data_IF_832047172329
#
_entry.id   IF_832047172329
#
_cell.length_a   1.000
_cell.length_b   1.000
_cell.length_c   1.000
_cell.angle_alpha   90.00
_cell.angle_beta   90.00
_cell.angle_gamma   90.00
#
_symmetry.space_group_name_H-M   'P 1'
#
loop_
_entity.id
_entity.type
_entity.pdbx_description
1 polymer ?
#
# COMPACT_ATOMS: atom_id res chain seq x y z
N UNK A 1 -10.03 -2.00 0.37
CA UNK A 1 -11.07 -1.69 1.12
C UNK A 1 -11.04 -0.03 0.42
N UNK A 2 -10.94 -0.05 -0.77
CA UNK A 2 -10.53 1.51 -1.08
C UNK A 2 -12.28 2.29 -0.82
N UNK A 3 -12.23 2.80 -0.73
CA UNK A 3 -13.58 4.03 -0.77
C UNK A 3 -15.01 3.58 -0.08
N UNK A 4 -13.70 3.50 1.37
CA UNK A 4 -15.03 2.86 2.30
C UNK A 4 -15.15 3.66 3.78
N UNK A 5 -14.62 5.23 3.65
CA UNK A 5 -14.99 5.99 4.90
C UNK A 5 -14.31 5.55 5.86
N UNK A 6 -13.13 4.61 6.04
CA UNK A 6 -12.67 4.56 7.09
C UNK A 6 -11.80 5.17 8.27
N UNK A 7 -11.92 5.40 9.20
CA UNK A 7 -10.92 6.05 10.12
C UNK A 7 -9.88 5.73 10.99
N UNK A 8 -8.83 5.90 11.29
CA UNK A 8 -7.93 5.09 12.64
C UNK A 8 -6.86 5.28 11.83
N UNK A 9 -6.22 4.46 12.96
CA UNK A 9 -4.76 3.86 12.15
C UNK A 9 -4.83 2.57 11.61
N UNK A 10 -3.18 2.64 10.61
CA UNK A 10 -3.17 1.51 10.34
C UNK A 10 -2.41 0.07 11.86
N UNK A 11 -3.35 -0.71 12.10
CA UNK A 11 -3.01 -1.48 13.42
C UNK A 11 -1.63 -2.20 13.13
N UNK A 12 -0.75 -2.69 13.88
CA UNK A 12 0.62 -3.28 14.32
C UNK A 12 0.15 -4.84 13.79
N UNK A 13 -1.00 -5.44 14.28
CA UNK A 13 -1.46 -6.43 13.47
C UNK A 13 -1.04 -7.35 12.32
N UNK A 14 -1.07 -6.18 11.43
CA UNK A 14 -1.01 -6.04 10.03
C UNK A 14 0.14 -7.11 9.77
N UNK A 15 1.15 -7.33 10.49
CA UNK A 15 2.35 -8.04 10.40
C UNK A 15 1.73 -9.37 9.87
N UNK A 16 0.87 -9.86 10.33
CA UNK A 16 0.44 -11.46 10.64
C UNK A 16 -0.59 -11.79 9.31
N UNK A 17 -0.54 -10.38 8.20
CA UNK A 17 -1.18 -11.24 7.12
C UNK A 17 -0.34 -11.24 5.71
N UNK A 18 0.44 -12.24 6.01
CA UNK A 18 1.88 -12.82 5.46
C UNK A 18 1.92 -13.08 4.11
N UNK A 19 -0.12 -13.78 3.81
CA UNK A 19 -0.17 -14.07 2.85
C UNK A 19 -0.60 -12.89 1.54
N UNK A 20 -0.21 -11.66 2.25
CA UNK A 20 -1.48 -10.58 1.82
C UNK A 20 -0.45 -9.89 0.08
N UNK A 21 -1.03 -9.68 -1.17
CA UNK A 21 -0.87 -9.22 -1.88
C UNK A 21 -0.22 -8.27 -2.83
N UNK A 22 -1.74 -7.42 -2.19
CA UNK A 22 -2.36 -6.39 -2.00
C UNK A 22 -2.77 -5.62 -1.10
N UNK A 23 -2.52 -4.39 -0.80
CA UNK A 23 -3.25 -3.72 0.62
C UNK A 23 -3.65 -2.79 0.11
N UNK A 24 -5.08 -2.44 -0.78
CA UNK A 24 -5.95 -1.23 -1.22
C UNK A 24 -6.21 -0.51 0.10
N UNK A 25 -6.24 -0.05 0.62
CA UNK A 25 -6.67 1.46 1.66
C UNK A 25 -6.78 2.62 1.01
N UNK A 26 -6.78 2.94 -0.27
CA UNK A 26 -7.17 4.20 -1.03
C UNK A 26 -8.38 4.54 -0.58
N UNK A 27 -8.57 6.05 -1.00
CA UNK A 27 -9.56 6.77 -0.46
C UNK A 27 -10.01 6.83 0.72
N UNK A 28 -9.71 6.88 1.83
CA UNK A 28 -10.04 6.73 3.44
C UNK A 28 -9.92 7.74 3.69
N UNK A 29 -10.25 8.08 5.16
CA UNK A 29 -9.94 9.18 6.12
C UNK A 29 -8.95 8.23 7.52
N UNK A 30 -8.19 7.43 7.03
CA UNK A 30 -7.00 7.12 7.82
C UNK A 30 -5.92 8.02 8.53
N UNK A 31 -5.71 7.70 9.82
CA UNK A 31 -4.78 9.16 10.63
C UNK A 31 -3.66 8.21 11.26
N UNK A 32 -2.52 8.80 11.78
CA UNK A 32 -1.47 8.59 12.50
C UNK A 32 -0.18 7.90 11.36
N UNK A 33 0.52 7.18 11.51
CA UNK A 33 1.48 6.62 10.74
C UNK A 33 1.49 5.20 10.12
N UNK A 34 2.20 4.90 9.43
CA UNK A 34 2.61 3.57 8.36
C UNK A 34 3.48 2.88 10.05
N UNK A 35 2.88 1.58 10.26
CA UNK A 35 2.96 0.91 11.14
C UNK A 35 4.94 0.04 10.77
N UNK A 36 5.58 -0.20 11.52
CA UNK A 36 6.07 -0.97 11.20
C UNK A 36 6.25 -2.35 10.86
N UNK A 37 5.33 -3.17 11.44
CA UNK A 37 4.71 -3.96 11.23
C UNK A 37 4.29 -3.80 9.29
N UNK A 38 4.24 -3.22 8.84
CA UNK A 38 3.91 -3.20 7.40
C UNK A 38 5.17 -4.12 6.43
N UNK A 39 6.33 -4.01 7.14
CA UNK A 39 7.69 -4.59 6.82
C UNK A 39 7.82 -5.82 6.97
N UNK A 40 6.97 -6.73 7.48
CA UNK A 40 6.77 -8.27 7.84
C UNK A 40 6.08 -8.91 7.03
N UNK A 41 5.33 -7.85 5.51
CA UNK A 41 4.19 -8.27 4.81
C UNK A 41 5.19 -8.89 3.54
N UNK A 42 5.68 -10.15 3.91
CA UNK A 42 6.71 -10.24 2.96
C UNK A 42 6.50 -11.21 1.45
N UNK A 43 4.97 -11.14 1.37
CA UNK A 43 3.87 -11.55 -0.05
C UNK A 43 3.73 -10.11 -0.68
N UNK A 44 3.95 -8.84 -0.11
CA UNK A 44 3.12 -7.63 -0.74
C UNK A 44 3.76 -7.76 -2.27
N UNK A 45 2.69 -7.18 -2.91
CA UNK A 45 3.31 -6.50 -4.62
C UNK A 45 2.58 -4.98 -4.08
N UNK A 46 1.85 -4.65 -3.65
CA UNK A 46 1.08 -3.46 -4.20
C UNK A 46 0.57 -3.22 -2.47
N UNK A 47 0.96 -1.64 -2.49
CA UNK A 47 0.70 -1.24 -1.30
C UNK A 47 -0.11 0.30 -2.24
N UNK A 48 -1.27 0.24 -1.82
CA UNK A 48 -1.97 1.58 -2.15
C UNK A 48 -2.93 2.34 -0.96
N UNK A 49 -1.99 3.51 -0.51
CA UNK A 49 -2.48 4.36 0.89
C UNK A 49 -2.57 5.57 0.39
N UNK A 50 -2.67 5.95 -0.75
CA UNK A 50 -3.20 7.60 -1.37
C UNK A 50 -4.29 7.65 -1.17
N UNK A 51 -4.55 8.98 -0.87
CA UNK A 51 -6.25 9.51 -0.59
C UNK A 51 -6.54 9.45 1.05
N UNK A 52 -5.81 9.58 1.43
CA UNK A 52 -5.74 9.49 3.06
C UNK A 52 -5.09 10.95 3.68
N UNK A 53 -5.56 11.84 3.37
CA UNK A 53 -4.72 13.16 4.04
C UNK A 53 -4.44 13.39 4.86
N UNK A 54 -4.62 12.48 6.44
CA UNK A 54 -4.32 12.16 7.96
C UNK A 54 -3.37 11.41 8.05
N UNK A 55 -3.08 10.43 7.21
CA UNK A 55 -2.46 9.81 7.22
C UNK A 55 -0.58 10.47 7.47
N UNK A 56 0.31 10.22 7.88
CA UNK A 56 1.32 11.12 7.90
C UNK A 56 2.73 10.58 8.41
N UNK A 57 3.47 11.01 8.75
CA UNK A 57 4.90 10.45 9.39
C UNK A 57 5.98 10.26 8.49
N UNK A 58 6.47 8.95 8.43
CA UNK A 58 7.86 8.80 8.15
C UNK A 58 7.52 7.32 7.22
N UNK A 59 8.31 6.82 6.30
CA UNK A 59 8.31 5.76 5.16
C UNK A 59 9.23 4.91 6.56
N UNK A 60 8.51 3.97 6.83
CA UNK A 60 9.44 2.80 7.78
C UNK A 60 10.45 1.98 7.08
N UNK A 61 11.63 2.60 7.71
CA UNK A 61 13.15 1.95 7.50
C UNK A 61 13.09 0.87 6.62
N UNK A 62 12.28 -0.36 6.75
CA UNK A 62 12.41 -1.38 5.97
C UNK A 62 11.58 -1.38 4.91
N UNK A 63 11.28 -0.51 4.06
CA UNK A 63 10.12 -0.79 3.07
C UNK A 63 11.36 -1.14 2.20
N UNK A 64 12.66 -0.45 1.94
CA UNK A 64 13.55 -1.23 1.07
C UNK A 64 13.68 -2.73 0.72
N UNK A 65 13.73 -3.08 1.82
CA UNK A 65 13.67 -4.36 2.41
C UNK A 65 12.98 -5.57 1.49
N UNK A 66 11.81 -4.78 1.75
CA UNK A 66 10.70 -5.70 0.46
C UNK A 66 10.85 -6.21 -0.83
N UNK A 67 11.38 -7.01 -1.21
CA UNK A 67 11.47 -7.46 -2.76
C UNK A 67 10.84 -7.74 -3.06
N UNK A 68 9.21 -7.92 -2.29
CA UNK A 68 7.79 -8.23 -3.55
C UNK A 68 7.21 -7.42 -4.02
N UNK A 69 7.68 -5.95 -3.31
CA UNK A 69 6.79 -4.51 -3.64
C UNK A 69 6.92 -4.12 -4.97
N UNK A 70 6.22 -3.68 -5.70
CA UNK A 70 5.96 -3.14 -7.11
C UNK A 70 4.89 -1.99 -7.06
N UNK A 71 4.28 -1.64 -6.75
CA UNK A 71 3.50 -0.51 -6.91
C UNK A 71 3.63 0.40 -5.16
N UNK A 72 3.61 1.04 -4.97
CA UNK A 72 3.72 1.99 -3.63
C UNK A 72 2.97 3.20 -3.98
N UNK A 73 1.71 3.95 -3.72
CA UNK A 73 0.82 4.86 -3.61
C UNK A 73 1.00 5.45 -2.20
N UNK A 74 0.96 6.84 -2.36
CA UNK A 74 0.94 7.34 -1.30
C UNK A 74 0.63 8.91 -1.44
N UNK A 75 0.29 9.55 -2.80
CA UNK A 75 -0.56 10.77 -2.93
C UNK A 75 -1.79 10.83 -2.34
N UNK A 76 -1.67 12.49 -2.04
CA UNK A 76 -2.44 13.12 -0.70
C UNK A 76 -2.56 12.24 0.67
N UNK A 77 -1.58 12.17 0.36
CA UNK A 77 -1.04 11.61 2.04
C UNK A 77 0.16 12.84 2.91
N UNK A 78 -0.24 12.93 4.26
CA UNK A 78 0.54 13.44 5.02
C UNK A 78 2.34 13.25 5.36
N UNK A 79 2.43 12.35 4.99
CA UNK A 79 3.63 11.59 4.42
C UNK A 79 5.03 12.20 3.90
N UNK A 80 6.10 12.54 4.83
CA UNK A 80 7.30 13.65 4.32
C UNK A 80 8.61 12.80 4.55
N UNK A 81 8.66 11.78 3.84
CA UNK A 81 9.63 10.88 3.22
C UNK A 81 10.19 10.85 2.39
N UNK A 82 11.73 10.64 2.01
CA UNK A 82 11.93 10.59 0.54
C UNK A 82 12.34 8.33 0.74
N UNK A 83 12.36 8.19 -0.47
CA UNK A 83 12.35 6.75 -0.41
C UNK A 83 13.60 6.57 -1.61
N UNK A 84 14.52 7.04 -0.63
CA UNK A 84 16.08 6.88 -1.61
C UNK A 84 16.36 5.19 -1.81
N UNK A 85 16.24 4.64 -0.69
CA UNK A 85 16.84 3.08 -0.64
C UNK A 85 15.71 2.36 -0.86
N UNK A 86 14.70 2.94 -1.67
CA UNK A 86 13.19 1.81 -2.92
C UNK A 86 13.55 1.83 -4.01
N UNK A 87 14.07 0.50 -4.66
CA UNK A 87 14.54 0.44 -5.76
C UNK A 87 13.32 -0.31 -6.61
N UNK A 88 13.35 -0.36 -7.93
CA UNK A 88 12.51 -1.10 -8.52
C UNK A 88 10.91 -1.41 -8.36
N UNK A 89 10.58 -0.24 -7.78
CA UNK A 89 9.35 -0.11 -8.10
C UNK A 89 8.44 1.01 -8.25
N UNK A 90 7.50 1.11 -8.90
CA UNK A 90 6.66 2.30 -9.78
C UNK A 90 5.83 2.91 -7.83
N UNK A 91 6.27 4.24 -7.98
CA UNK A 91 6.09 4.82 -6.68
C UNK A 91 5.24 6.36 -7.31
N UNK A 92 4.86 7.08 -6.77
CA UNK A 92 4.12 8.37 -6.92
C UNK A 92 5.30 9.68 -7.57
N UNK A 93 4.76 10.63 -8.57
CA UNK A 93 5.52 11.08 -9.74
C UNK A 93 6.09 12.64 -8.74
N UNK A 94 5.81 12.73 -6.85
CA UNK A 94 5.91 13.34 -5.97
C UNK A 94 7.11 12.96 -4.96
N UNK A 95 6.92 11.57 -5.42
CA UNK A 95 8.26 10.75 -3.95
C UNK A 95 9.70 11.10 -4.48
N UNK A 96 10.61 11.95 -4.07
CA UNK A 96 11.64 11.35 -4.35
C UNK A 96 12.18 10.03 -4.04
N UNK A 97 12.61 9.21 -5.33
CA UNK A 97 13.08 7.76 -5.74
C UNK A 97 13.40 7.51 -6.28
N UNK A 98 14.95 8.23 -6.88
CA UNK A 98 15.94 7.78 -7.41
C UNK A 98 16.14 6.63 -8.24
N UNK A 99 15.64 5.58 -7.39
CA UNK A 99 15.98 4.27 -8.46
C UNK A 99 14.69 3.47 -8.77
N UNK A 100 13.05 4.05 -8.49
CA UNK A 100 12.06 3.77 -8.70
C UNK A 100 11.93 3.88 -10.25
N UNK A 101 11.41 2.88 -11.01
CA UNK A 101 10.95 2.06 -12.42
C UNK A 101 10.26 2.79 -13.29
N UNK A 102 9.28 3.88 -13.08
CA UNK A 102 8.50 4.90 -13.38
C UNK A 102 7.93 5.59 -12.19
N UNK A 103 7.20 6.66 -12.43
CA UNK A 103 6.28 7.02 -11.71
C UNK A 103 5.04 7.17 -11.93
N UNK A 104 3.50 7.25 -10.86
CA UNK A 104 2.79 7.12 -11.19
C UNK A 104 1.63 8.02 -10.19
N UNK A 105 0.99 8.97 -10.41
CA UNK A 105 0.21 9.56 -10.16
C UNK A 105 -1.13 9.77 -10.14
N UNK A 106 -1.78 10.32 -9.67
CA UNK A 106 -3.49 10.24 -9.77
C UNK A 106 -4.29 11.56 -10.66
N UNK A 107 -3.14 12.03 -10.56
CA UNK A 107 -3.47 13.50 -11.51
C UNK A 107 -2.81 13.09 -12.72
N UNK A 108 -1.77 12.14 -13.17
CA UNK A 108 -1.57 11.82 -14.69
C UNK A 108 -2.52 11.11 -15.10
N UNK A 109 -2.93 11.42 -16.18
CA UNK A 109 -4.20 10.47 -17.32
C UNK A 109 -3.77 8.91 -17.83
N UNK A 110 -2.20 9.05 -17.90
CA UNK A 110 -1.30 7.75 -18.01
C UNK A 110 -1.36 6.88 -17.25
N UNK A 111 -1.50 7.28 -16.03
CA UNK A 111 -1.06 6.25 -14.76
C UNK A 111 -2.64 5.37 -14.35
N UNK A 112 -2.95 3.93 -15.39
CA UNK A 112 -4.31 3.24 -14.74
C UNK A 112 -3.33 2.09 -13.83
N UNK A 113 -3.49 2.74 -12.39
CA UNK A 113 -2.87 1.67 -11.07
C UNK A 113 -3.66 -0.16 -11.41
N UNK A 114 -4.96 0.15 -11.93
CA UNK A 114 -5.52 -1.34 -12.18
C UNK A 114 -4.44 -2.13 -13.29
N UNK A 115 -4.70 -1.22 -14.09
CA UNK A 115 -4.04 -2.12 -15.07
C UNK A 115 -2.20 -2.21 -15.18
N UNK A 116 -1.87 -1.12 -14.10
CA UNK A 116 -0.61 -1.69 -13.68
C UNK A 116 -0.03 -2.56 -12.63
N UNK A 117 -1.62 -3.21 -11.68
CA UNK A 117 -1.54 -4.11 -11.19
C UNK A 117 -1.53 -5.42 -11.73
N UNK A 118 -2.26 -5.37 -12.79
CA UNK A 118 -3.22 -6.34 -13.56
C UNK A 118 -1.63 -7.02 -14.31
N UNK A 119 -1.22 -6.23 -15.29
CA UNK A 119 0.58 -6.43 -15.69
C UNK A 119 1.06 -7.03 -15.02
N UNK A 120 1.19 -7.09 -13.57
CA UNK A 120 1.96 -7.91 -12.71
C UNK A 120 1.50 -9.41 -12.75
N UNK A 121 1.15 -9.98 -13.65
CA UNK A 121 0.62 -11.31 -13.91
C UNK A 121 -0.40 -11.18 -12.51
N UNK A 122 -1.29 -12.64 -12.92
CA UNK A 122 -2.18 -12.79 -12.22
C UNK A 122 -2.00 -12.99 -10.90
N UNK A 123 -1.99 -11.52 -9.97
CA UNK A 123 -3.37 -12.33 -8.57
C UNK A 123 -4.24 -13.10 -8.99
N UNK A 124 -4.72 -13.39 -10.33
CA UNK A 124 -5.64 -14.04 -11.02
C UNK A 124 -5.23 -15.32 -11.31
N UNK A 125 -4.75 -16.66 -10.54
CA UNK A 125 -5.31 -17.65 -11.19
C UNK A 125 -6.50 -18.64 -10.59
N UNK A 126 -7.35 -18.75 -11.50
CA UNK A 126 -8.25 -19.43 -11.42
C UNK A 126 -9.36 -18.95 -11.24
N UNK A 127 -10.01 -17.62 -11.31
CA UNK A 127 -11.13 -16.58 -10.96
C UNK A 127 -11.56 -17.02 -9.51
N UNK A 128 -10.65 -16.97 -8.55
CA UNK A 128 -10.48 -16.20 -7.46
C UNK A 128 -9.87 -15.31 -6.40
N UNK A 129 -10.89 -14.30 -7.06
CA UNK A 129 -10.12 -13.33 -5.60
C UNK A 129 -10.48 -14.14 -4.03
N UNK A 130 -9.63 -14.36 -3.58
CA UNK A 130 -10.23 -14.14 -1.67
C UNK A 130 -9.79 -12.59 -1.42
N UNK A 131 -10.68 -11.88 -2.26
CA UNK A 131 -10.96 -10.07 -1.54
C UNK A 131 -11.02 -10.24 -0.13
N UNK A 132 -10.08 -11.35 0.68
CA UNK A 132 -9.89 -11.56 2.03
C UNK A 132 -10.46 -9.58 2.79
N UNK A 133 -11.93 -9.83 2.44
CA UNK A 133 -11.86 -8.41 3.51
C UNK A 133 -11.68 -8.43 4.57
N UNK A 134 -10.48 -7.81 5.09
CA UNK A 134 -10.16 -7.60 6.50
C UNK A 134 -10.50 -6.35 6.97
N UNK A 135 -11.35 -6.83 7.93
CA UNK A 135 -11.85 -5.46 9.01
C UNK A 135 -10.90 -4.69 9.89
N UNK A 136 -10.02 -3.89 9.28
CA UNK A 136 -8.59 -3.46 10.35
C UNK A 136 -9.31 -3.01 11.51
N UNK A 137 -10.97 -1.88 10.71
CA UNK A 137 -11.15 -0.85 12.37
C UNK A 137 -12.04 -0.82 13.25
N UNK A 138 -12.37 -2.44 13.40
CA UNK A 138 -13.21 -2.45 14.68
C UNK A 138 -13.04 -3.25 15.88
N UNK A 139 -11.46 -2.40 15.86
CA UNK A 139 -10.87 -2.76 17.34
C UNK A 139 -10.21 -4.13 17.99
N UNK A 140 -10.44 -5.46 16.57
CA UNK A 140 -10.50 -7.07 17.25
C UNK A 140 -9.69 -7.33 15.73
N UNK A 141 -8.26 -8.21 16.22
CA UNK A 141 -7.99 -8.97 15.06
C UNK A 141 -9.09 -9.63 13.39
N UNK A 142 -8.88 -9.82 12.53
CA UNK A 142 -9.68 -10.16 11.72
C UNK A 142 -9.38 -11.76 11.98
N UNK A 143 -10.36 -12.15 12.03
CA UNK A 143 -10.43 -13.90 12.03
C UNK A 143 -10.30 -13.98 10.55
N UNK A 144 -9.07 -14.40 10.55
CA UNK A 144 -9.12 -15.83 9.73
C UNK A 144 -10.11 -16.78 9.06
N UNK A 145 -10.59 -16.91 8.07
CA UNK A 145 -12.23 -17.45 7.97
C UNK A 145 -11.42 -19.13 6.80
#
# INVERSE_FOLDING_TARGET
MKNMKRTGSIPEWIEEMTSLHLLDLDHNDLTGEIPSAITKLSGIKFLLLNRNPSLGGLLPSGLSDMKNLKLLLLDNTAITNHADDLCDVVADCSLDCPCCTSCCSVEDDDCNEDALIASYGPIYEGRRFFRDEYHFFEGSKPIQG
#
